data_IF_824686702439
#
_entry.id   IF_824686702439
#
_cell.length_a   1.000
_cell.length_b   1.000
_cell.length_c   1.000
_cell.angle_alpha   90.00
_cell.angle_beta   90.00
_cell.angle_gamma   90.00
#
_symmetry.space_group_name_H-M   'P 1'
#
loop_
_entity.id
_entity.type
_entity.pdbx_description
1 polymer ?
#
# COMPACT_ATOMS: atom_id res chain seq x y z
N UNK A 1 -14.99 -1.44 11.33
CA UNK A 1 -13.65 -1.05 11.63
C UNK A 1 -13.04 -0.81 10.13
N UNK A 2 -12.50 0.76 10.07
CA UNK A 2 -12.00 1.47 9.03
C UNK A 2 -10.60 0.80 8.20
N UNK A 3 -10.75 1.05 7.38
CA UNK A 3 -9.44 0.62 6.27
C UNK A 3 -7.76 1.21 7.34
N UNK A 4 -8.27 2.47 7.98
CA UNK A 4 -7.40 2.98 8.32
C UNK A 4 -7.20 2.61 9.34
N UNK A 5 -8.24 2.21 10.27
CA UNK A 5 -7.34 1.43 12.09
C UNK A 5 -6.94 0.15 11.54
N UNK A 6 -7.52 -0.68 10.70
CA UNK A 6 -7.02 -1.67 10.21
C UNK A 6 -5.78 -1.63 10.06
N UNK A 7 -4.86 -0.95 9.32
CA UNK A 7 -3.45 -0.45 8.99
C UNK A 7 -2.89 -0.80 10.41
N UNK A 8 -3.25 0.51 11.08
CA UNK A 8 -2.91 0.94 11.83
C UNK A 8 -2.38 -0.63 13.57
N UNK A 9 -3.80 -1.38 13.10
CA UNK A 9 -3.45 -2.60 14.06
C UNK A 9 -2.92 -3.34 13.53
N UNK A 10 -2.38 -3.74 12.26
CA UNK A 10 -1.13 -4.29 11.82
C UNK A 10 0.39 -4.46 11.82
N UNK A 11 0.61 -2.13 11.87
CA UNK A 11 1.59 -2.10 12.04
C UNK A 11 1.86 -1.99 13.37
N UNK A 12 1.14 -1.88 14.45
CA UNK A 12 1.24 -2.24 15.76
C UNK A 12 1.73 -3.49 16.45
N UNK A 13 1.28 -4.44 15.49
CA UNK A 13 1.56 -5.79 15.61
C UNK A 13 3.28 -5.98 14.93
N UNK A 14 3.31 -5.16 14.10
CA UNK A 14 4.75 -5.46 13.12
C UNK A 14 5.71 -4.83 14.29
N UNK A 15 5.64 -3.82 15.23
CA UNK A 15 6.45 -3.64 16.25
C UNK A 15 6.71 -4.37 17.01
N UNK A 16 5.37 -5.28 17.53
CA UNK A 16 5.71 -5.97 18.58
C UNK A 16 6.55 -7.37 18.07
N UNK A 17 6.31 -7.44 16.60
CA UNK A 17 7.45 -9.00 16.02
C UNK A 17 8.37 -8.38 15.82
N UNK A 18 8.84 -6.91 15.98
CA UNK A 18 10.09 -7.15 15.01
C UNK A 18 10.09 -6.73 13.64
N UNK A 19 9.43 -6.92 12.73
CA UNK A 19 9.76 -7.28 11.68
C UNK A 19 9.86 -6.12 10.72
N UNK A 20 11.32 -5.46 10.42
CA UNK A 20 11.56 -4.46 9.93
C UNK A 20 10.92 -3.69 8.29
N UNK A 21 10.80 -4.96 7.71
CA UNK A 21 9.94 -4.87 6.12
C UNK A 21 8.76 -4.28 6.62
N UNK A 22 8.07 -5.03 7.23
CA UNK A 22 7.05 -4.91 7.74
C UNK A 22 6.13 -3.24 8.34
N UNK A 23 7.14 -3.08 9.39
CA UNK A 23 7.47 -1.76 10.02
C UNK A 23 8.14 -0.61 9.20
N UNK A 24 8.72 -0.57 8.18
CA UNK A 24 8.67 0.16 6.99
C UNK A 24 7.97 0.40 6.51
N UNK A 25 7.09 -0.64 5.81
CA UNK A 25 6.26 -0.39 4.66
C UNK A 25 5.10 0.25 5.26
N UNK A 26 4.71 -0.33 6.43
CA UNK A 26 3.41 0.64 7.31
C UNK A 26 3.50 1.70 7.73
N UNK A 27 4.81 1.71 8.04
CA UNK A 27 5.10 3.84 8.00
C UNK A 27 4.79 4.32 6.81
N UNK A 28 5.46 3.97 5.66
CA UNK A 28 5.27 4.59 4.51
C UNK A 28 3.62 4.49 4.34
N UNK A 29 3.04 3.90 3.99
CA UNK A 29 1.53 4.03 4.14
C UNK A 29 0.77 4.67 5.25
N UNK A 30 0.80 4.71 6.40
CA UNK A 30 -0.03 5.62 7.08
C UNK A 30 0.36 7.22 6.90
N UNK A 31 2.02 7.30 6.31
CA UNK A 31 2.37 8.52 5.58
C UNK A 31 1.91 9.18 4.37
N UNK A 32 1.60 8.01 4.01
CA UNK A 32 0.57 7.91 2.69
C UNK A 32 -0.18 8.70 3.02
N UNK A 33 -1.45 7.87 3.78
CA UNK A 33 -2.85 8.44 3.87
C UNK A 33 -2.66 9.52 4.52
N UNK A 34 -2.04 9.86 5.68
CA UNK A 34 -1.55 11.25 6.16
C UNK A 34 -1.94 12.40 4.98
N UNK A 35 -0.99 12.22 4.03
CA UNK A 35 -0.96 13.37 3.03
C UNK A 35 -2.29 13.25 2.68
N UNK A 36 -2.92 12.48 2.03
CA UNK A 36 -3.78 12.41 1.50
C UNK A 36 -4.88 12.74 2.55
N UNK A 37 -4.58 12.95 3.74
CA UNK A 37 -5.82 13.49 4.47
C UNK A 37 -5.84 15.21 4.60
N UNK A 38 -4.51 15.26 4.34
CA UNK A 38 -4.22 17.21 4.76
C UNK A 38 -4.73 17.17 3.27
N UNK A 39 -4.33 16.56 2.05
CA UNK A 39 -4.95 17.35 1.16
C UNK A 39 -6.44 17.26 1.14
N UNK A 40 -7.45 16.63 1.40
CA UNK A 40 -8.54 16.35 1.40
C UNK A 40 -8.50 17.41 2.35
N UNK A 41 -8.75 17.56 3.53
CA UNK A 41 -8.87 18.93 4.19
C UNK A 41 -8.70 20.02 3.58
N UNK A 42 -7.23 20.78 3.00
CA UNK A 42 -6.90 21.90 2.63
C UNK A 42 -7.58 22.11 1.36
N UNK A 43 -8.18 21.20 0.25
CA UNK A 43 -8.55 21.12 -0.68
C UNK A 43 -9.91 22.28 -0.95
N UNK A 44 -10.33 22.48 -2.04
CA UNK A 44 -11.59 22.95 -2.30
C UNK A 44 -13.08 22.78 -1.94
N UNK A 45 -12.83 21.31 -2.25
CA UNK A 45 -14.18 20.19 -1.56
C UNK A 45 -13.32 19.40 -0.53
N UNK A 46 -13.45 20.31 0.86
CA UNK A 46 -12.96 19.49 1.64
C UNK A 46 -13.78 18.34 2.45
N UNK A 47 -13.36 17.57 2.42
CA UNK A 47 -13.93 15.94 2.95
C UNK A 47 -12.84 15.40 3.49
N UNK A 48 -13.78 14.51 4.53
CA UNK A 48 -13.08 12.91 5.17
C UNK A 48 -12.37 12.10 4.08
N UNK A 49 -11.12 11.80 5.01
CA UNK A 49 -10.54 10.60 3.69
C UNK A 49 -11.26 9.49 3.99
N UNK A 50 -12.14 8.61 3.31
CA UNK A 50 -12.78 7.51 3.25
C UNK A 50 -11.92 6.54 2.86
N UNK A 51 -12.80 4.96 3.10
CA UNK A 51 -11.65 4.00 2.44
C UNK A 51 -11.51 3.73 1.41
N UNK A 52 -12.59 4.36 0.03
CA UNK A 52 -12.69 4.21 -1.08
C UNK A 52 -11.37 5.09 -1.64
N UNK A 53 -11.20 6.23 -0.75
CA UNK A 53 -9.91 7.03 -0.89
C UNK A 53 -8.41 6.57 -1.36
N UNK A 54 -8.67 5.63 0.34
CA UNK A 54 -7.47 4.81 0.17
C UNK A 54 -7.17 3.70 -0.62
N UNK A 55 -8.28 2.99 -0.91
CA UNK A 55 -8.10 2.29 -2.02
C UNK A 55 -7.82 2.60 -3.20
N UNK A 56 -8.09 3.58 -3.50
CA UNK A 56 -7.57 4.45 -4.66
C UNK A 56 -6.15 4.72 -4.64
N UNK A 57 -5.43 4.58 -3.38
CA UNK A 57 -4.34 5.95 -2.94
C UNK A 57 -3.80 4.18 -3.03
N UNK A 58 -3.80 3.25 -2.45
CA UNK A 58 -3.09 1.58 -2.70
C UNK A 58 -3.25 1.51 -4.30
N UNK A 59 -3.77 1.42 -4.80
CA UNK A 59 -3.76 0.89 -6.25
C UNK A 59 -2.62 1.95 -7.29
N UNK A 60 -2.92 2.97 -6.91
CA UNK A 60 -1.37 3.98 -7.21
C UNK A 60 0.09 3.54 -6.97
N UNK A 61 -0.23 3.53 -5.53
CA UNK A 61 0.74 2.94 -4.95
C UNK A 61 1.34 1.51 -5.62
N UNK A 62 0.45 0.57 -5.77
CA UNK A 62 0.64 -0.48 -6.67
C UNK A 62 1.36 -0.56 -7.51
N UNK A 63 0.87 0.13 -8.50
CA UNK A 63 1.29 0.69 -10.11
C UNK A 63 2.29 0.91 -9.71
N UNK A 64 2.74 1.86 -9.04
CA UNK A 64 4.41 2.67 -9.19
C UNK A 64 5.19 1.43 -8.76
N UNK A 65 4.78 0.45 -7.74
CA UNK A 65 5.87 -0.46 -7.46
C UNK A 65 5.97 -1.54 -8.70
N UNK A 66 4.68 -2.05 -9.24
CA UNK A 66 4.96 -2.54 -10.30
C UNK A 66 5.82 -2.30 -11.52
N UNK A 67 5.62 -1.41 -11.54
CA UNK A 67 6.68 -0.32 -12.70
C UNK A 67 8.08 -0.52 -12.06
N UNK A 68 8.64 0.17 -10.95
CA UNK A 68 9.72 -0.61 -10.14
C UNK A 68 9.90 -1.69 -10.48
N UNK A 69 9.46 -3.17 -10.26
CA UNK A 69 9.56 -3.88 -10.15
C UNK A 69 10.28 -4.73 -11.53
N UNK A 70 9.15 -4.35 -12.58
CA UNK A 70 9.86 -4.44 -14.23
C UNK A 70 11.17 -3.79 -14.36
N UNK A 71 11.28 -2.35 -13.38
CA UNK A 71 12.55 -1.75 -14.14
C UNK A 71 13.57 -2.36 -13.24
N UNK A 72 13.56 -3.10 -11.88
CA UNK A 72 14.47 -4.00 -11.75
C UNK A 72 14.78 -5.31 -11.96
N UNK A 73 13.69 -6.34 -12.62
CA UNK A 73 14.46 -6.85 -13.07
C UNK A 73 15.09 -7.06 -14.20
N UNK A 74 14.99 -5.96 -15.09
CA UNK A 74 15.46 -5.71 -16.33
C UNK A 74 17.09 -5.44 -16.22
N UNK A 75 17.42 -5.25 -14.86
CA UNK A 75 18.81 -4.54 -14.31
C UNK A 75 19.32 -5.38 -13.25
N UNK A 76 18.80 -6.69 -12.99
CA UNK A 76 19.27 -7.42 -12.52
C UNK A 76 19.58 -6.45 -10.90
N UNK A 77 18.69 -5.65 -10.58
CA UNK A 77 18.79 -5.51 -9.45
C UNK A 77 17.95 -5.99 -8.18
N UNK A 78 18.70 -7.58 -7.80
CA UNK A 78 17.11 -8.22 -7.02
C UNK A 78 17.20 -7.87 -5.48
N UNK A 79 18.06 -7.14 -5.01
CA UNK A 79 18.11 -6.80 -4.14
C UNK A 79 16.65 -5.35 -3.48
N UNK A 80 16.76 -4.34 -4.65
CA UNK A 80 15.61 -3.22 -5.00
C UNK A 80 14.51 -3.94 -5.55
N UNK A 81 14.02 -5.25 -6.03
CA UNK A 81 13.17 -5.88 -6.71
C UNK A 81 12.60 -6.39 -5.03
N UNK A 82 13.27 -6.96 -4.49
CA UNK A 82 12.84 -7.58 -2.80
C UNK A 82 11.87 -6.91 -2.19
N UNK A 83 12.30 -5.27 -2.50
CA UNK A 83 11.95 -4.51 -0.96
C UNK A 83 10.77 -4.08 -1.97
N UNK A 84 10.82 -3.79 -3.43
CA UNK A 84 9.28 -2.91 -3.81
C UNK A 84 8.59 -4.53 -4.08
N UNK A 85 8.64 -5.32 -4.01
CA UNK A 85 7.63 -6.87 -3.95
C UNK A 85 7.17 -6.84 -2.40
N UNK A 86 7.93 -7.38 -1.71
CA UNK A 86 7.67 -6.79 0.07
C UNK A 86 6.71 -5.77 -0.10
N UNK A 87 6.80 -4.72 -0.52
CA UNK A 87 5.99 -3.37 -0.43
C UNK A 87 4.52 -3.93 -1.36
N UNK A 88 4.62 -4.01 -2.39
CA UNK A 88 3.58 -4.49 -2.68
C UNK A 88 2.54 -5.83 -2.48
N UNK A 89 3.09 -6.18 -1.83
CA UNK A 89 2.45 -7.87 -1.55
C UNK A 89 1.94 -7.16 -0.50
N UNK A 90 2.14 -6.46 0.83
CA UNK A 90 1.45 -6.14 1.87
C UNK A 90 0.38 -5.01 1.45
N UNK A 91 1.04 -3.56 0.79
CA UNK A 91 -0.38 -3.00 0.13
C UNK A 91 -1.37 -3.63 -0.78
N UNK A 92 -1.73 -5.21 -1.45
CA UNK A 92 -2.16 -5.77 -1.87
C UNK A 92 -3.03 -6.42 -1.15
N UNK A 93 -2.45 -6.75 -0.36
CA UNK A 93 -3.65 -7.36 1.12
C UNK A 93 -4.59 -7.10 1.46
N UNK A 94 -4.32 -5.78 1.72
CA UNK A 94 -5.64 -4.76 1.87
C UNK A 94 -6.74 -4.24 1.12
N UNK A 95 -6.32 -4.46 -0.03
CA UNK A 95 -7.49 -4.45 -1.15
C UNK A 95 -8.18 -5.79 -1.32
N UNK A 96 -9.72 -5.70 -1.97
CA UNK A 96 -10.19 -6.89 -1.77
C UNK A 96 -9.66 -7.70 -2.98
N UNK A 97 -9.36 -9.33 -2.99
CA UNK A 97 -9.11 -9.84 -4.24
C UNK A 97 -9.56 -9.64 -5.46
N UNK A 98 -8.69 -9.20 -6.28
CA UNK A 98 -9.84 -9.15 -7.82
C UNK A 98 -9.95 -10.65 -8.48
N UNK A 99 -10.27 -11.01 -8.96
CA UNK A 99 -10.67 -12.86 -8.61
C UNK A 99 -10.13 -12.40 -10.80
N UNK A 100 -10.58 -12.16 -9.96
CA UNK A 100 -10.66 -12.53 -10.75
C UNK A 100 -10.44 -12.26 -11.42
N UNK A 101 -9.62 -12.32 -11.71
CA UNK A 101 -9.46 -12.29 -12.35
C UNK A 101 -9.00 -13.55 -13.11
N UNK A 102 -9.45 -13.50 -12.55
CA UNK A 102 -9.33 -14.28 -12.89
C UNK A 102 -8.87 -14.50 -13.61
N UNK A 103 -9.11 -15.17 -13.18
CA UNK A 103 -9.83 -15.38 -13.37
C UNK A 103 -9.54 -15.48 -14.10
N UNK A 104 -10.05 -15.21 -14.26
CA UNK A 104 -10.27 -15.93 -15.05
C UNK A 104 -9.98 -16.50 -15.96
N UNK A 105 -9.76 -16.26 -15.51
CA UNK A 105 -9.74 -16.82 -16.42
C UNK A 105 -10.14 -17.18 -16.78
N UNK A 106 -10.19 -17.02 -16.83
CA UNK A 106 -10.07 -17.21 -17.15
C UNK A 106 -10.28 -17.87 -17.66
#
# INVERSE_FOLDING_TARGET
MSLKETIETEYKKALKSKDKTKISTYRLILSSIKDLDIFNRSGPNKKETDDDDIKKLFKKMMKQRAESIEIYKKNNRSDLLEVEQNEYDIISSFLPKQLNLSLIHI
#
